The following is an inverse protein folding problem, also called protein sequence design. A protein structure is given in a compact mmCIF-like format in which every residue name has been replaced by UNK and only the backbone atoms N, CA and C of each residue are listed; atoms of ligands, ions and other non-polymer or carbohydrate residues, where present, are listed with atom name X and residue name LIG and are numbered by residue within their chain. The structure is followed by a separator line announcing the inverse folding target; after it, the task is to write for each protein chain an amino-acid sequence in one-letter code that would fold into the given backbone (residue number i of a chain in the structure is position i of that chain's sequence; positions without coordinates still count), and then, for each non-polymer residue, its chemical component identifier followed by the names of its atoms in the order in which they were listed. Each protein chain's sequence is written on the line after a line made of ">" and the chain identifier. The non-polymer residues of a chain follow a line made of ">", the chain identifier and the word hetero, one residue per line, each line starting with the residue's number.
data_IF_834520045144
#
_entry.id   IF_834520045144
#
_cell.length_a   1.000
_cell.length_b   1.000
_cell.length_c   1.000
_cell.angle_alpha   90.00
_cell.angle_beta   90.00
_cell.angle_gamma   90.00
#
_symmetry.space_group_name_H-M   'P 1'
#
loop_
_entity.id
_entity.type
_entity.pdbx_description
1 polymer ?
#
# COMPACT_ATOMS: atom_id res chain seq x y z
N UNK A 1 16.92 13.47 3.93
CA UNK A 1 16.07 13.24 5.07
C UNK A 1 15.61 11.92 5.36
N UNK A 2 15.25 11.16 6.16
CA UNK A 2 14.84 9.79 6.30
C UNK A 2 13.29 9.35 5.95
N UNK A 3 12.60 8.50 5.53
CA UNK A 3 11.44 8.42 5.30
C UNK A 3 10.59 8.65 6.44
N UNK A 4 10.90 8.10 7.72
CA UNK A 4 10.08 8.30 9.13
C UNK A 4 10.28 10.12 9.44
N UNK A 5 11.36 10.53 9.17
CA UNK A 5 11.47 12.04 9.97
C UNK A 5 10.36 12.70 9.07
N UNK A 6 10.21 12.57 7.42
CA UNK A 6 9.91 13.24 6.60
C UNK A 6 8.05 13.45 6.76
N UNK A 7 7.87 11.74 7.45
CA UNK A 7 6.38 11.43 7.61
C UNK A 7 5.73 12.54 9.29
N UNK A 8 6.74 12.14 9.93
CA UNK A 8 6.75 12.94 11.26
C UNK A 8 6.46 14.59 10.94
N UNK A 9 7.35 15.21 9.93
CA UNK A 9 7.49 16.20 9.54
C UNK A 9 5.80 16.56 9.47
N UNK A 10 5.29 15.94 8.16
CA UNK A 10 3.78 15.78 7.76
C UNK A 10 3.06 16.27 8.81
N UNK A 11 3.01 15.08 9.40
CA UNK A 11 2.52 14.64 10.39
C UNK A 11 2.06 15.65 11.49
N UNK A 12 3.43 16.63 12.11
CA UNK A 12 3.60 18.04 12.77
C UNK A 12 2.54 18.95 12.08
N UNK A 13 3.19 18.96 10.82
CA UNK A 13 2.62 20.52 10.22
C UNK A 13 1.19 20.48 10.07
N UNK A 14 0.22 19.13 9.59
CA UNK A 14 -1.16 19.02 9.17
C UNK A 14 -2.00 18.03 10.28
N UNK A 15 -1.39 17.36 11.23
CA UNK A 15 -2.12 16.76 12.17
C UNK A 15 -2.67 15.28 11.84
N UNK A 16 -3.02 14.78 12.46
CA UNK A 16 -3.71 13.31 12.84
C UNK A 16 -4.77 12.66 12.10
N UNK A 17 -5.57 14.10 11.74
CA UNK A 17 -7.03 13.82 11.04
C UNK A 17 -6.89 14.74 9.58
N UNK A 18 -5.78 14.70 8.99
CA UNK A 18 -5.41 15.27 7.99
C UNK A 18 -4.94 14.62 7.17
N UNK A 19 -5.14 13.95 5.72
CA UNK A 19 -4.53 13.21 4.83
C UNK A 19 -3.31 13.46 4.19
N UNK A 20 -3.26 14.73 3.96
CA UNK A 20 -1.48 15.63 3.40
C UNK A 20 -0.79 14.84 4.60
N UNK A 21 -0.81 14.14 5.56
CA UNK A 21 0.28 13.98 6.87
C UNK A 21 0.98 12.46 6.19
N UNK A 22 -0.32 11.91 5.43
CA UNK A 22 -0.07 9.88 4.82
C UNK A 22 0.39 10.48 3.33
N UNK A 23 1.16 12.28 2.79
CA UNK A 23 1.07 12.20 1.37
C UNK A 23 0.12 12.14 0.75
N UNK A 24 -1.24 12.27 1.03
CA UNK A 24 -1.74 12.50 0.10
C UNK A 24 -2.23 13.96 -0.50
N UNK A 25 -3.01 14.07 -1.79
CA UNK A 25 -3.03 15.58 -2.21
C UNK A 25 -4.04 16.34 -1.65
N UNK A 26 -4.72 15.72 -1.13
CA UNK A 26 -5.89 16.13 -0.24
C UNK A 26 -6.07 15.95 0.98
N UNK A 27 -6.82 17.05 2.08
CA UNK A 27 -7.13 16.70 2.98
C UNK A 27 -8.24 16.02 3.63
N UNK A 28 -8.98 15.21 2.80
CA UNK A 28 -10.10 14.32 3.25
C UNK A 28 -10.10 13.32 2.68
N UNK A 29 -8.62 13.16 1.96
CA UNK A 29 -8.26 12.01 1.57
C UNK A 29 -8.46 10.93 0.08
N UNK A 30 -9.56 11.88 -0.70
CA UNK A 30 -10.25 11.78 -2.07
C UNK A 30 -9.71 10.45 -2.71
N UNK A 31 -8.52 10.97 -3.40
CA UNK A 31 -7.71 10.03 -3.89
C UNK A 31 -7.23 8.30 -3.09
N UNK A 32 -6.73 8.76 -1.74
CA UNK A 32 -6.87 7.27 -0.96
C UNK A 32 -7.99 6.40 -1.00
N UNK A 33 -9.15 6.93 -0.66
CA UNK A 33 -10.85 6.31 -0.76
C UNK A 33 -10.67 5.83 -2.11
N UNK A 34 -10.57 6.47 -3.79
CA UNK A 34 -10.86 6.16 -4.69
C UNK A 34 -9.75 4.84 -4.79
N UNK A 35 -8.54 4.83 -4.39
CA UNK A 35 -7.76 3.67 -4.71
C UNK A 35 -8.24 2.44 -3.59
N UNK A 36 -8.40 2.83 -2.50
CA UNK A 36 -9.23 1.13 -1.71
C UNK A 36 -10.16 0.92 -2.10
N UNK A 37 -11.43 1.52 -2.33
CA UNK A 37 -12.59 1.76 -3.46
C UNK A 37 -12.14 0.69 -4.64
N UNK A 38 -11.01 0.71 -5.54
CA UNK A 38 -11.20 0.11 -6.84
C UNK A 38 -10.45 -1.15 -6.11
N UNK A 39 -9.82 -1.73 -5.04
CA UNK A 39 -9.20 -2.62 -5.05
C UNK A 39 -10.39 -3.65 -3.58
N UNK A 40 -11.59 -2.63 -3.47
CA UNK A 40 -12.11 -3.16 -2.78
C UNK A 40 -13.64 -3.99 -3.41
N UNK A 41 -13.54 -3.48 -4.79
CA UNK A 41 -14.43 -3.74 -6.23
C UNK A 41 -13.85 -5.08 -7.16
N UNK A 42 -12.50 -5.49 -6.44
CA UNK A 42 -12.09 -6.64 -7.49
C UNK A 42 -12.10 -7.95 -6.63
N UNK A 43 -12.50 -8.12 -5.35
CA UNK A 43 -12.75 -9.09 -4.25
C UNK A 43 -13.70 -9.10 -3.33
N UNK A 44 -14.14 -10.35 -3.24
CA UNK A 44 -14.86 -10.55 -2.20
C UNK A 44 -14.57 -10.70 -0.64
N UNK A 45 -14.27 -9.37 -0.12
CA UNK A 45 -13.67 -9.66 1.40
C UNK A 45 -14.37 -10.41 2.52
N UNK A 46 -15.76 -11.09 2.10
CA UNK A 46 -16.61 -11.61 3.15
C UNK A 46 -15.14 -13.06 3.80
N UNK A 47 -15.37 -12.66 5.00
CA UNK A 47 -14.72 -13.56 6.21
C UNK A 47 -13.16 -13.61 5.87
N UNK A 48 -12.12 -12.45 5.25
CA UNK A 48 -10.92 -12.55 4.53
C UNK A 48 -10.32 -11.94 6.11
N UNK A 49 -8.90 -12.62 5.66
CA UNK A 49 -7.70 -12.29 6.63
C UNK A 49 -6.92 -11.13 5.36
N UNK A 50 -6.57 -9.78 5.93
CA UNK A 50 -6.00 -9.22 5.19
C UNK A 50 -4.94 -8.59 5.49
N UNK A 51 -3.75 -8.14 5.00
CA UNK A 51 -2.42 -7.44 5.46
C UNK A 51 -2.78 -6.43 4.48
N UNK A 52 -2.47 -5.54 5.27
CA UNK A 52 -2.20 -4.12 4.55
C UNK A 52 -0.29 -3.68 5.12
N UNK A 53 0.22 -3.63 3.83
CA UNK A 53 1.37 -2.98 3.80
C UNK A 53 1.78 -1.53 3.59
N UNK A 54 2.08 -0.57 4.61
CA UNK A 54 2.29 0.77 4.48
C UNK A 54 0.80 1.37 5.01
N UNK A 55 0.16 0.64 5.98
CA UNK A 55 -1.21 0.83 6.72
C UNK A 55 -1.45 2.27 7.11
N UNK A 56 -0.16 3.32 7.56
CA UNK A 56 -0.22 4.41 8.24
C UNK A 56 -1.13 4.50 9.65
N UNK A 57 -1.87 5.82 9.40
CA UNK A 57 -2.61 5.26 10.72
C UNK A 57 -4.36 4.41 10.31
N UNK A 58 -4.08 3.52 9.89
CA UNK A 58 -5.12 2.53 9.36
C UNK A 58 -6.20 3.30 8.91
N UNK A 59 -5.95 4.33 7.65
CA UNK A 59 -7.12 4.64 7.04
C UNK A 59 -8.33 4.11 5.90
N UNK A 60 -7.57 2.72 5.80
CA UNK A 60 -8.22 1.39 5.48
C UNK A 60 -9.79 1.84 6.26
N UNK A 61 -9.77 1.85 7.45
CA UNK A 61 -11.24 1.71 8.32
C UNK A 61 -11.77 3.21 8.49
N UNK A 62 -10.86 4.38 8.11
CA UNK A 62 -11.65 5.55 8.24
C UNK A 62 -12.49 5.96 6.93
N UNK A 63 -11.83 4.67 5.42
CA UNK A 63 -13.24 5.16 4.35
C UNK A 63 -14.57 4.21 4.95
N UNK A 64 -14.39 3.36 5.87
CA UNK A 64 -15.52 2.52 6.04
C UNK A 64 -15.63 1.10 5.27
N UNK A 65 -14.59 0.69 5.24
CA UNK A 65 -13.70 -0.59 4.50
C UNK A 65 -13.40 -1.56 5.50
N UNK A 66 -14.18 -3.12 5.28
CA UNK A 66 -14.11 -4.09 6.78
C UNK A 66 -13.14 -5.44 6.21
N UNK A 67 -12.98 -5.92 7.16
CA UNK A 67 -12.11 -7.62 6.70
C UNK A 67 -12.72 -8.48 7.99
N UNK A 68 -12.51 -9.51 7.99
CA UNK A 68 -12.70 -10.20 9.35
C UNK A 68 -11.16 -10.26 9.87
N UNK A 69 -10.41 -10.80 9.91
CA UNK A 69 -8.66 -10.17 10.49
C UNK A 69 -7.93 -9.34 9.99
N UNK A 70 -7.17 -8.48 10.25
CA UNK A 70 -6.22 -7.26 9.74
C UNK A 70 -5.49 -7.48 11.05
N UNK A 71 -3.71 -7.33 9.78
CA UNK A 71 -3.05 -6.85 10.31
C UNK A 71 -2.38 -5.68 9.10
N UNK A 72 -2.23 -4.48 10.04
CA UNK A 72 -1.65 -3.15 9.24
C UNK A 72 -0.04 -3.21 9.26
N UNK A 73 1.16 -3.00 8.73
CA UNK A 73 2.37 -3.19 8.70
C UNK A 73 2.97 -1.74 8.21
N UNK A 74 3.75 -0.95 9.22
CA UNK A 74 4.20 0.14 8.69
C UNK A 74 5.41 0.83 9.20
N UNK A 75 6.51 1.51 9.17
CA UNK A 75 7.56 1.25 9.45
C UNK A 75 7.82 3.27 10.20
N UNK A 76 6.98 3.89 10.06
CA UNK A 76 6.50 5.09 11.27
C UNK A 76 5.98 4.40 12.54
N UNK A 77 6.50 4.38 13.69
CA UNK A 77 6.14 4.24 14.74
C UNK A 77 4.78 5.49 15.27
N UNK A 78 4.91 6.64 14.60
CA UNK A 78 4.17 7.54 15.53
C UNK A 78 2.40 7.51 14.84
N UNK A 79 2.51 7.16 13.54
CA UNK A 79 1.49 6.23 12.48
C UNK A 79 0.87 5.41 12.87
N UNK A 80 1.74 3.87 13.74
CA UNK A 80 1.36 2.87 13.97
C UNK A 80 0.57 3.40 15.53
N UNK A 81 1.31 3.99 16.30
CA UNK A 81 0.54 4.57 17.66
C UNK A 81 -0.54 5.41 17.33
N UNK A 82 -0.64 6.06 16.41
CA UNK A 82 -2.44 6.55 16.25
C UNK A 82 -3.32 5.60 15.84
N UNK A 83 -2.74 4.77 15.03
CA UNK A 83 -3.38 3.44 14.09
C UNK A 83 -4.27 2.91 15.05
N UNK A 84 -3.43 2.34 16.29
CA UNK A 84 -3.61 1.46 17.50
C UNK A 84 -4.67 2.50 19.04
N UNK A 85 -4.31 3.34 18.44
CA UNK A 85 -5.14 4.15 19.43
C UNK A 85 -6.66 4.26 18.83
N UNK A 86 -6.75 4.29 17.33
CA UNK A 86 -8.04 4.45 16.60
C UNK A 86 -9.02 3.61 16.62
N UNK A 87 -8.05 2.40 16.77
CA UNK A 87 -8.89 0.78 16.07
C UNK A 87 -8.24 -0.40 17.27
N UNK A 88 -8.66 -0.20 18.36
CA UNK A 88 -7.73 -0.56 19.52
C UNK A 88 -7.99 -2.51 19.17
N UNK A 89 -8.97 -3.14 18.45
CA UNK A 89 -9.50 -3.87 18.13
C UNK A 89 -8.94 -4.63 16.76
N UNK A 90 -8.13 -4.48 15.73
CA UNK A 90 -7.09 -4.27 14.67
C UNK A 90 -5.63 -4.24 15.36
N UNK A 91 -4.82 -5.36 14.41
CA UNK A 91 -3.49 -5.52 14.67
C UNK A 91 -2.56 -4.44 13.76
N UNK A 92 -2.08 -3.63 14.55
CA UNK A 92 -1.16 -2.56 13.70
C UNK A 92 0.74 -2.92 14.51
N UNK A 93 1.63 -3.30 13.83
CA UNK A 93 2.98 -3.18 13.70
C UNK A 93 3.77 -2.84 13.15
N UNK A 94 4.42 -1.65 14.16
CA UNK A 94 5.91 -1.28 13.62
C UNK A 94 6.89 -2.19 12.78
N UNK A 95 6.99 -2.35 11.76
CA UNK A 95 8.21 -3.26 11.05
C UNK A 95 8.42 -3.33 9.56
N UNK A 96 9.62 -2.85 9.26
CA UNK A 96 10.57 -3.32 7.88
C UNK A 96 10.13 -4.19 7.11
N UNK A 97 9.37 -4.45 6.13
CA UNK A 97 8.95 -5.65 5.15
C UNK A 97 10.08 -5.89 4.93
N UNK A 98 11.63 -5.52 4.66
CA UNK A 98 13.03 -5.81 3.91
C UNK A 98 13.70 -6.55 5.02
N UNK A 99 13.01 -6.42 6.35
CA UNK A 99 13.41 -7.27 7.57
C UNK A 99 12.59 -8.22 8.36
N UNK A 100 11.34 -8.39 7.59
CA UNK A 100 10.59 -9.46 7.78
C UNK A 100 10.54 -10.74 6.78
N UNK A 101 10.17 -12.40 7.67
CA UNK A 101 10.27 -13.33 6.64
C UNK A 101 8.92 -13.21 6.31
N UNK A 102 8.77 -13.60 5.02
CA UNK A 102 7.19 -13.83 4.50
C UNK A 102 5.95 -15.09 5.24
N UNK A 103 5.02 -14.49 5.33
CA UNK A 103 4.13 -16.01 5.98
C UNK A 103 2.77 -15.90 5.32
N UNK A 104 3.08 -17.46 4.63
CA UNK A 104 1.50 -17.34 3.86
C UNK A 104 0.56 -17.78 4.44
N UNK A 105 0.04 -16.57 5.50
CA UNK A 105 -1.26 -16.67 6.43
C UNK A 105 -2.66 -15.61 6.34
N UNK A 106 -2.20 -14.98 5.15
CA UNK A 106 -3.18 -13.83 4.83
C UNK A 106 -4.12 -14.08 3.16
N UNK A 107 -5.35 -14.21 3.44
CA UNK A 107 -6.30 -14.39 1.86
C UNK A 107 -5.54 -13.49 0.94
N UNK A 108 -5.37 -11.91 0.80
CA UNK A 108 -5.53 -10.79 0.91
C UNK A 108 -4.25 -10.21 1.48
N UNK A 109 -3.43 -9.48 0.56
CA UNK A 109 -2.57 -8.53 0.62
C UNK A 109 -2.76 -7.19 0.13
N UNK A 110 -2.66 -5.66 0.63
CA UNK A 110 -2.94 -4.80 -0.23
C UNK A 110 -1.61 -3.58 0.02
N UNK A 111 -1.69 -2.86 -0.93
CA UNK A 111 -1.09 -1.68 -0.54
C UNK A 111 -0.99 -0.40 -1.13
N UNK A 112 -1.55 0.32 -0.43
CA UNK A 112 -1.83 2.07 -1.34
C UNK A 112 -0.76 3.20 -0.95
N UNK A 113 -0.27 4.00 -1.95
CA UNK A 113 0.28 4.59 -1.63
C UNK A 113 1.90 4.36 -1.43
N UNK A 114 2.46 3.10 -0.97
CA UNK A 114 3.66 3.04 -0.91
C UNK A 114 4.94 2.59 -2.16
N UNK A 115 4.38 2.15 -3.05
CA UNK A 115 5.19 1.68 -4.05
C UNK A 115 5.40 2.76 -5.13
N UNK A 116 5.40 3.78 -5.12
CA UNK A 116 5.46 5.43 -5.06
C UNK A 116 6.30 6.13 -4.60
N UNK A 117 6.79 5.76 -3.14
CA UNK A 117 7.65 6.66 -2.75
C UNK A 117 8.94 7.06 -2.16
N UNK A 118 9.04 7.58 -3.18
CA UNK A 118 10.81 8.03 -3.32
C UNK A 118 12.07 8.47 -2.09
N UNK A 119 11.08 8.42 -0.94
CA UNK A 119 11.85 8.44 0.04
C UNK A 119 12.30 7.68 1.00
N UNK A 120 11.62 5.97 0.64
CA UNK A 120 11.94 4.64 0.77
C UNK A 120 13.57 4.63 0.22
N UNK A 121 14.20 3.46 0.90
CA UNK A 121 15.72 3.23 0.61
C UNK A 121 15.83 3.22 -1.33
N UNK A 122 16.34 3.55 -1.51
CA UNK A 122 16.88 4.16 -2.38
C UNK A 122 17.58 2.90 -3.10
N UNK A 123 18.38 2.36 -2.97
CA UNK A 123 19.56 1.42 -3.38
C UNK A 123 19.89 0.74 -3.18
N UNK A 124 18.36 -0.32 -3.34
CA UNK A 124 18.07 -2.21 -3.54
C UNK A 124 17.99 -2.05 -5.03
N UNK A 125 18.73 -3.03 -5.78
CA UNK A 125 18.57 -3.36 -6.76
C UNK A 125 17.12 -4.36 -6.85
N UNK A 126 16.57 -4.10 -7.33
CA UNK A 126 14.91 -5.11 -7.29
C UNK A 126 13.95 -4.75 -6.62
N UNK A 127 14.04 -3.38 -5.95
CA UNK A 127 13.03 -2.88 -4.81
C UNK A 127 11.55 -3.65 -4.93
N UNK A 128 11.44 -3.07 -6.24
CA UNK A 128 9.51 -3.25 -6.80
C UNK A 128 9.56 -4.91 -6.52
N UNK A 129 10.60 -5.72 -7.46
CA UNK A 129 10.33 -7.33 -6.99
C UNK A 129 10.44 -8.16 -6.00
N UNK A 130 11.43 -7.46 -5.28
CA UNK A 130 11.20 -7.98 -3.92
C UNK A 130 10.09 -7.78 -3.21
N UNK A 131 9.70 -5.84 -3.49
CA UNK A 131 8.24 -5.78 -2.66
C UNK A 131 7.25 -6.91 -2.90
N UNK A 132 6.94 -7.00 -4.56
CA UNK A 132 6.20 -8.01 -5.32
C UNK A 132 5.56 -9.53 -4.56
N UNK A 133 7.19 -9.72 -4.40
CA UNK A 133 7.36 -11.23 -3.50
C UNK A 133 7.52 -11.36 -2.16
N UNK A 134 7.79 -10.60 -1.33
CA UNK A 134 7.20 -10.91 -0.28
C UNK A 134 5.58 -10.30 -0.34
N UNK A 135 4.82 -9.50 -0.83
CA UNK A 135 3.46 -9.72 -0.90
C UNK A 135 2.59 -11.24 -1.26
N UNK A 136 3.27 -11.89 -2.29
CA UNK A 136 3.00 -12.50 -3.17
C UNK A 136 3.30 -14.06 -2.01
N UNK A 137 4.35 -13.88 -1.64
CA UNK A 137 4.60 -14.91 -0.31
C UNK A 137 3.79 -15.04 1.01
N UNK A 138 2.68 -13.88 0.99
CA UNK A 138 2.22 -13.44 2.13
C UNK A 138 0.59 -13.81 2.07
N UNK A 139 0.61 -13.89 0.89
CA UNK A 139 -1.09 -13.92 0.90
C UNK A 139 -1.34 -14.29 -0.35
N UNK A 140 -2.85 -14.97 -0.57
CA UNK A 140 -3.32 -15.52 -1.87
C UNK A 140 -3.52 -14.47 -2.82
N UNK A 141 -4.01 -13.53 -2.37
CA UNK A 141 -4.07 -12.49 -3.89
C UNK A 141 -3.30 -11.09 -3.25
N UNK A 142 -3.13 -10.43 -4.50
CA UNK A 142 -1.86 -9.42 -3.37
C UNK A 142 -2.52 -8.18 -4.59
N UNK A 143 -2.93 -7.27 -3.83
CA UNK A 143 -3.17 -6.00 -4.86
C UNK A 143 -2.25 -4.63 -4.29
N UNK A 144 -1.38 -4.07 -5.83
CA UNK A 144 -0.94 -2.90 -5.42
C UNK A 144 -1.10 -1.49 -6.11
N UNK A 145 -1.67 -0.79 -5.63
CA UNK A 145 -1.49 0.51 -6.62
C UNK A 145 -0.33 1.07 -6.66
N UNK A 146 -0.45 1.64 -7.92
CA UNK A 146 0.90 2.08 -8.17
C UNK A 146 0.43 3.71 -9.35
N UNK A 147 1.66 4.77 -9.12
CA UNK A 147 1.66 5.77 -9.55
C UNK A 147 1.94 5.44 -11.09
N UNK A 148 1.09 5.98 -12.11
CA UNK A 148 1.78 5.91 -13.84
C UNK A 148 2.53 7.13 -13.92
N UNK A 149 3.22 6.24 -15.08
CA UNK A 149 3.97 7.10 -15.75
C UNK A 149 3.19 8.28 -17.05
N UNK A 150 1.97 7.51 -17.16
CA UNK A 150 1.30 8.55 -17.52
C UNK A 150 -0.15 9.57 -16.80
N UNK A 151 0.51 9.54 -16.17
CA UNK A 151 0.11 10.80 -14.99
C UNK A 151 0.29 12.23 -15.80
N UNK A 152 -0.68 12.94 -16.08
CA UNK A 152 -0.81 14.40 -16.44
C UNK A 152 -0.01 15.17 -15.38
N UNK A 153 -0.11 15.33 -14.06
CA UNK A 153 0.39 16.07 -12.87
C UNK A 153 1.13 15.34 -11.69
N UNK A 154 2.11 15.60 -11.78
CA UNK A 154 3.16 14.96 -10.97
C UNK A 154 3.83 15.78 -10.06
N UNK A 155 3.95 14.86 -8.76
CA UNK A 155 4.97 15.20 -7.75
C UNK A 155 6.56 14.63 -8.00
N UNK A 156 6.93 15.63 -7.51
CA UNK A 156 9.00 14.93 -7.10
C UNK A 156 9.30 14.62 -6.42
N UNK A 157 8.03 14.26 -5.49
CA UNK A 157 8.57 13.01 -3.98
C UNK A 157 7.60 11.72 -4.61
N UNK A 158 7.50 11.44 -5.75
CA UNK A 158 6.34 10.73 -6.27
C UNK A 158 7.53 9.56 -7.14
N UNK A 159 7.93 8.74 -7.32
CA UNK A 159 8.23 8.04 -8.21
C UNK A 159 7.15 6.96 -9.28
N UNK A 160 7.02 7.31 -10.66
CA UNK A 160 6.09 7.15 -11.35
C UNK A 160 6.63 6.00 -12.46
N UNK A 161 5.59 4.28 -12.28
CA UNK A 161 5.81 3.51 -12.75
C UNK A 161 5.79 3.53 -14.32
N UNK A 162 5.90 2.99 -15.05
CA UNK A 162 5.37 2.13 -16.75
C UNK A 162 4.56 0.94 -16.36
N UNK A 163 2.97 0.92 -16.77
CA UNK A 163 2.42 -0.09 -16.54
C UNK A 163 3.04 -1.74 -17.23
N UNK A 164 3.54 -1.27 -18.33
CA UNK A 164 4.31 -2.32 -19.18
C UNK A 164 5.32 -2.41 -18.12
N UNK A 165 6.61 -2.48 -17.44
CA UNK A 165 7.77 -2.78 -17.48
C UNK A 165 7.26 -3.56 -15.31
N UNK A 166 5.98 -2.62 -14.90
CA UNK A 166 5.99 -3.36 -13.98
C UNK A 166 4.95 -4.68 -13.96
N UNK A 167 4.04 -4.84 -14.95
CA UNK A 167 3.40 -6.43 -15.77
C UNK A 167 4.67 -7.05 -15.81
N UNK A 168 5.66 -6.59 -16.52
CA UNK A 168 7.46 -7.60 -16.57
C UNK A 168 7.84 -8.13 -15.62
N UNK A 169 7.88 -7.62 -14.26
CA UNK A 169 8.65 -7.58 -13.35
C UNK A 169 7.09 -8.38 -12.64
N UNK A 170 5.93 -8.86 -13.02
CA UNK A 170 5.08 -9.32 -12.20
C UNK A 170 4.49 -10.48 -12.99
N UNK A 171 5.12 -10.87 -14.12
CA UNK A 171 5.18 -11.66 -14.92
C UNK A 171 6.22 -12.71 -14.24
N UNK A 172 7.67 -12.46 -13.74
CA UNK A 172 8.60 -13.17 -12.99
C UNK A 172 7.98 -14.47 -11.74
N UNK A 173 6.72 -13.74 -11.62
CA UNK A 173 6.08 -14.32 -9.93
C UNK A 173 5.40 -15.08 -10.20
N UNK A 174 4.25 -14.46 -10.91
CA UNK A 174 3.07 -15.68 -11.41
C UNK A 174 2.65 -15.19 -13.26
N UNK A 175 2.25 -15.99 -13.23
CA UNK A 175 1.33 -15.49 -14.90
C UNK A 175 -0.61 -15.06 -14.36
N UNK A 176 -1.00 -15.37 -13.48
CA UNK A 176 -2.06 -14.74 -13.05
C UNK A 176 -2.35 -13.72 -12.27
N UNK A 177 -2.73 -12.84 -13.67
CA UNK A 177 -1.88 -11.04 -13.33
C UNK A 177 -3.41 -10.65 -13.68
N UNK A 178 -4.09 -9.60 -12.94
CA UNK A 178 -4.82 -8.24 -13.90
C UNK A 178 -4.24 -7.13 -13.62
N UNK A 179 -4.47 -6.24 -14.79
CA UNK A 179 -3.84 -4.91 -14.54
C UNK A 179 -4.80 -4.58 -14.81
N UNK A 180 -5.12 -3.27 -14.19
CA UNK A 180 -6.39 -1.94 -14.50
C UNK A 180 -5.59 -1.21 -14.00
N UNK A 181 -6.10 0.08 -15.14
CA UNK A 181 -5.53 1.02 -15.79
C UNK A 181 -6.85 2.12 -15.79
N UNK A 182 -7.42 1.81 -15.33
CA UNK A 182 -9.13 2.93 -14.93
C UNK A 182 -8.69 4.61 -15.36
N UNK A 183 -7.36 5.21 -14.29
CA UNK A 183 -7.20 6.58 -14.09
C UNK A 183 -6.04 6.53 -14.92
N UNK A 184 -5.50 8.11 -15.53
CA UNK A 184 -4.20 8.28 -15.75
C UNK A 184 -3.34 8.40 -14.96
N UNK A 185 -3.55 8.42 -13.31
CA UNK A 185 -2.70 8.66 -12.48
C UNK A 185 -1.97 7.41 -11.77
N UNK A 186 -2.84 6.65 -12.21
CA UNK A 186 -3.20 5.56 -11.05
C UNK A 186 -3.30 4.19 -11.95
N UNK A 187 -2.49 3.07 -11.43
CA UNK A 187 -3.10 1.69 -12.44
C UNK A 187 -2.85 0.42 -10.98
N UNK A 188 -4.23 -0.33 -10.66
CA UNK A 188 -4.18 -1.52 -10.18
C UNK A 188 -2.99 -2.72 -10.51
N UNK A 189 -2.28 -3.29 -9.96
CA UNK A 189 -2.17 -4.79 -9.96
C UNK A 189 -2.52 -5.94 -9.31
N UNK A 190 -3.19 -6.67 -9.74
CA UNK A 190 -3.59 -7.70 -8.72
C UNK A 190 -2.54 -9.34 -9.64
N UNK A 191 -2.25 -9.89 -8.46
CA UNK A 191 -1.39 -11.35 -8.54
C UNK A 191 -1.97 -11.64 -7.77
N UNK A 192 -2.48 -13.59 -7.93
CA UNK A 192 -3.08 -14.63 -7.42
C UNK A 192 -2.32 -15.61 -7.66
N UNK A 193 -2.10 -16.73 -6.78
CA UNK A 193 -1.75 -18.09 -6.92
C UNK A 193 -2.79 -18.82 -7.83
N UNK A 194 -2.03 -19.77 -8.64
CA UNK A 194 -2.58 -20.49 -9.34
C UNK A 194 -3.68 -21.69 -8.49
N UNK A 195 -4.76 -22.16 -8.92
CA UNK A 195 -5.91 -22.99 -8.12
C UNK A 195 -4.95 -24.12 -8.26
#
# INVERSE_FOLDING_TARGET
>A
MQINEWYDSKLKQFGKDDFRSLNWGDKEGKSAKARYQQMFEQYNWSNKKLLEIGCGWGSFFDFGFTCNEYCGIDINSNLIKIATEKYPNKVFREDNITQLTPTNMFDVAISSGVAGNRQGPSDTPNKLTYYLNFMFSSANTVMVNFPSNRATIRSEYVEYFSPEYVLGQALTITENIQLIHKYKSDFLLILKHNE
#
